data_IF_664529677965
#
_entry.id   IF_664529677965
#
_cell.length_a   1.000
_cell.length_b   1.000
_cell.length_c   1.000
_cell.angle_alpha   90.00
_cell.angle_beta   90.00
_cell.angle_gamma   90.00
#
_symmetry.space_group_name_H-M   'P 1'
#
loop_
_entity.id
_entity.type
_entity.pdbx_description
1 polymer ?
#
# COMPACT_ATOMS: atom_id res chain seq x y z
N UNK A 1 12.13 -2.89 -9.58
CA UNK A 1 12.63 -3.20 -8.26
C UNK A 1 12.75 -4.40 -7.96
N UNK A 2 12.35 -5.59 -8.31
CA UNK A 2 13.02 -7.26 -7.24
C UNK A 2 14.70 -7.24 -8.51
N UNK A 3 14.80 -7.02 -9.46
CA UNK A 3 15.72 -7.33 -9.68
C UNK A 3 16.92 -6.51 -9.31
N UNK A 4 16.61 -5.40 -9.12
CA UNK A 4 17.94 -4.42 -8.34
C UNK A 4 17.90 -4.74 -6.66
N UNK A 5 16.95 -5.18 -6.09
CA UNK A 5 17.02 -5.70 -5.06
C UNK A 5 18.12 -7.08 -4.81
N UNK A 6 17.39 -8.21 -5.73
CA UNK A 6 18.32 -9.03 -6.12
C UNK A 6 19.79 -8.91 -6.74
N UNK A 7 20.19 -7.92 -7.01
CA UNK A 7 21.32 -7.67 -7.79
C UNK A 7 22.19 -7.05 -6.14
N UNK A 8 21.47 -6.54 -5.50
CA UNK A 8 21.76 -5.52 -4.00
C UNK A 8 22.63 -6.78 -3.31
N UNK A 9 21.87 -7.59 -2.91
CA UNK A 9 21.73 -9.04 -2.50
C UNK A 9 23.09 -9.79 -3.17
N UNK A 10 23.23 -9.63 -4.37
CA UNK A 10 24.19 -10.57 -4.79
C UNK A 10 25.54 -9.63 -4.89
N UNK A 11 26.04 -8.54 -4.44
CA UNK A 11 27.08 -7.43 -4.57
C UNK A 11 27.14 -6.57 -5.88
N UNK A 12 26.30 -6.93 -6.98
CA UNK A 12 26.48 -6.74 -8.34
C UNK A 12 25.78 -5.39 -8.68
N UNK A 13 25.37 -4.50 -7.31
CA UNK A 13 25.29 -3.06 -7.99
C UNK A 13 26.33 -2.58 -8.40
N UNK A 14 26.15 -1.38 -9.74
CA UNK A 14 27.49 -0.29 -9.62
C UNK A 14 27.85 0.36 -8.46
N UNK A 15 29.38 0.16 -8.01
CA UNK A 15 29.76 1.09 -6.76
C UNK A 15 29.36 0.97 -5.83
N UNK A 16 28.61 -0.69 -5.47
CA UNK A 16 28.41 -0.81 -4.01
C UNK A 16 29.66 -1.73 -3.53
N UNK A 17 30.56 -1.91 -4.02
CA UNK A 17 31.63 -2.29 -3.51
C UNK A 17 31.64 -3.98 -3.11
N UNK A 18 30.72 -4.87 -2.61
CA UNK A 18 30.39 -5.83 -1.80
C UNK A 18 29.16 -6.60 -1.92
N UNK A 19 28.47 -7.46 -1.12
CA UNK A 19 27.19 -7.87 -0.88
C UNK A 19 26.19 -7.29 0.55
N UNK A 20 26.72 -5.68 1.15
CA UNK A 20 26.45 -5.00 2.08
C UNK A 20 25.22 -4.23 1.98
N UNK A 21 24.03 -5.14 2.43
CA UNK A 21 22.70 -3.56 2.35
C UNK A 21 22.77 -2.67 3.58
N UNK A 22 22.82 -1.90 3.47
CA UNK A 22 22.16 -0.17 4.77
C UNK A 22 20.75 -0.21 4.32
N UNK A 23 19.90 -0.25 5.35
CA UNK A 23 18.81 0.47 5.14
C UNK A 23 18.09 1.80 5.47
N UNK A 24 17.74 2.04 5.08
CA UNK A 24 17.28 3.68 5.29
C UNK A 24 16.21 3.54 6.57
N UNK A 25 15.50 2.48 6.63
CA UNK A 25 14.63 2.60 7.91
C UNK A 25 15.18 1.10 8.10
N UNK A 26 15.31 0.82 9.83
CA UNK A 26 15.59 -0.11 10.56
C UNK A 26 15.10 -1.46 10.39
N UNK A 27 15.35 -2.55 9.51
CA UNK A 27 14.59 -3.80 9.39
C UNK A 27 13.84 -4.35 10.80
N UNK A 28 14.49 -3.82 12.12
CA UNK A 28 13.54 -3.74 13.06
C UNK A 28 12.26 -3.28 13.64
N UNK A 29 12.37 -2.21 13.02
CA UNK A 29 11.05 -1.49 13.20
C UNK A 29 9.76 -1.56 12.32
N UNK A 30 9.97 -2.77 11.76
CA UNK A 30 8.66 -3.39 10.83
C UNK A 30 8.00 -3.09 11.39
N UNK A 31 6.86 -2.63 11.36
CA UNK A 31 5.41 -2.94 12.21
C UNK A 31 4.53 -3.26 10.94
N UNK A 32 3.82 -4.56 11.48
CA UNK A 32 2.55 -5.03 10.70
C UNK A 32 1.76 -4.47 10.34
N UNK A 33 1.06 -3.69 11.59
CA UNK A 33 0.10 -3.02 11.88
C UNK A 33 -0.17 -1.60 10.66
N UNK A 34 1.13 -1.11 10.30
CA UNK A 34 1.19 -0.59 9.49
C UNK A 34 0.46 -1.13 7.68
N UNK A 35 0.82 -2.17 7.24
CA UNK A 35 0.63 -2.91 6.12
C UNK A 35 -0.76 -2.75 5.38
N UNK A 36 -1.03 -2.22 4.22
CA UNK A 36 -2.01 -2.02 3.61
C UNK A 36 -2.91 -0.45 3.97
N UNK A 37 -2.06 0.25 5.16
CA UNK A 37 -2.39 1.36 5.27
C UNK A 37 -1.93 2.58 4.39
N UNK A 38 -1.49 2.05 3.46
CA UNK A 38 -1.15 2.97 1.72
C UNK A 38 -0.55 4.73 2.57
N UNK A 39 0.14 4.84 3.56
CA UNK A 39 1.11 5.90 3.71
C UNK A 39 1.88 5.98 3.14
N UNK A 40 1.76 6.51 1.80
CA UNK A 40 2.66 7.32 0.95
C UNK A 40 3.01 9.20 1.39
N UNK A 41 4.31 9.36 1.14
CA UNK A 41 4.56 10.51 0.55
C UNK A 41 4.08 10.97 -0.71
N UNK A 42 3.21 12.48 -0.34
CA UNK A 42 2.97 12.98 -1.44
C UNK A 42 3.51 14.61 -1.72
N UNK A 43 3.96 15.20 -2.64
CA UNK A 43 4.32 16.26 -2.13
C UNK A 43 3.32 17.42 -2.05
N UNK A 44 3.41 18.55 -1.27
CA UNK A 44 2.46 19.49 -1.17
C UNK A 44 1.76 20.29 -2.08
N UNK A 45 2.12 20.44 -3.10
CA UNK A 45 2.56 21.11 -4.59
C UNK A 45 1.67 20.36 -5.50
N UNK A 46 1.19 18.88 -5.08
CA UNK A 46 0.28 17.94 -6.21
C UNK A 46 -1.24 18.29 -5.76
N UNK A 47 -2.22 18.44 -6.60
CA UNK A 47 -3.25 18.44 -6.14
C UNK A 47 -4.03 17.14 -5.22
N UNK A 48 -4.96 17.36 -4.27
CA UNK A 48 -5.66 16.73 -3.75
C UNK A 48 -6.48 15.87 -4.38
N UNK A 49 -6.58 14.63 -4.02
CA UNK A 49 -7.09 13.38 -4.60
C UNK A 49 -6.49 12.53 -5.95
N UNK A 50 -5.71 13.41 -6.20
CA UNK A 50 -5.26 12.17 -7.34
C UNK A 50 -4.05 10.70 -6.67
N UNK A 51 -4.09 9.64 -7.54
CA UNK A 51 -3.10 8.42 -7.11
C UNK A 51 -2.27 8.48 -7.23
N UNK A 52 -1.36 9.42 -6.57
CA UNK A 52 -0.24 9.93 -6.04
C UNK A 52 0.47 9.85 -5.19
N UNK A 53 0.46 8.42 -4.19
CA UNK A 53 1.46 7.98 -3.12
C UNK A 53 1.94 7.11 -4.06
N UNK A 54 3.66 7.04 -3.92
CA UNK A 54 4.28 5.74 -3.29
C UNK A 54 3.78 5.49 -1.88
N UNK A 55 3.28 3.97 -1.70
CA UNK A 55 2.94 3.42 -0.48
C UNK A 55 4.45 3.25 0.41
N UNK A 56 5.30 4.09 0.66
CA UNK A 56 6.64 3.78 0.71
C UNK A 56 6.77 2.61 2.01
N UNK A 57 5.40 2.47 2.60
CA UNK A 57 5.72 1.34 3.89
C UNK A 57 5.24 0.09 3.35
N UNK A 58 4.59 -0.24 2.16
CA UNK A 58 4.02 -1.10 1.53
C UNK A 58 5.73 -1.63 0.57
N UNK A 59 6.06 -0.70 0.31
CA UNK A 59 7.19 -0.94 -0.47
C UNK A 59 8.43 -1.42 0.12
N UNK A 60 8.65 -0.50 1.34
CA UNK A 60 9.05 -1.16 2.64
C UNK A 60 8.95 -2.44 3.41
N UNK A 61 7.97 -2.75 3.38
CA UNK A 61 7.57 -3.96 3.38
C UNK A 61 8.18 -5.36 2.31
N UNK A 62 7.89 -4.75 1.64
CA UNK A 62 7.95 -5.86 0.27
C UNK A 62 9.89 -6.31 0.08
N UNK A 63 10.64 -5.16 0.43
CA UNK A 63 11.83 -5.08 0.37
C UNK A 63 12.22 -6.30 1.39
N UNK A 64 12.02 -5.29 2.67
CA UNK A 64 12.73 -6.24 3.72
C UNK A 64 11.94 -7.99 3.63
N UNK A 65 10.63 -8.57 3.07
CA UNK A 65 10.14 -9.83 2.86
C UNK A 65 10.78 -10.31 1.69
N UNK A 66 11.19 -9.55 0.53
CA UNK A 66 12.02 -10.44 -0.71
C UNK A 66 13.38 -10.69 -0.10
N UNK A 67 14.10 -9.94 0.89
CA UNK A 67 15.37 -10.63 1.68
C UNK A 67 15.29 -11.20 2.42
N UNK A 68 14.25 -11.33 3.29
CA UNK A 68 13.65 -12.62 4.25
C UNK A 68 13.63 -14.05 3.83
N UNK A 69 12.95 -13.81 2.44
CA UNK A 69 12.66 -15.04 1.63
C UNK A 69 14.08 -15.61 0.72
N UNK A 70 14.86 -14.79 0.19
CA UNK A 70 15.91 -15.27 -0.89
C UNK A 70 17.05 -15.49 0.01
N UNK A 71 17.25 -14.44 1.02
CA UNK A 71 18.31 -14.82 1.97
C UNK A 71 18.41 -16.03 2.59
N UNK A 72 19.55 -16.94 3.09
CA UNK A 72 19.33 -18.09 3.89
C UNK A 72 19.27 -17.42 5.36
N UNK A 73 20.02 -16.58 5.95
CA UNK A 73 20.25 -15.60 7.29
C UNK A 73 19.19 -14.94 6.62
N UNK A 74 18.38 -14.51 6.34
CA UNK A 74 16.69 -13.71 6.49
C UNK A 74 16.57 -13.35 7.49
N UNK A 75 15.74 -14.20 8.70
CA UNK A 75 15.69 -14.25 9.98
C UNK A 75 16.31 -13.25 10.85
N UNK A 76 17.83 -13.10 10.87
CA UNK A 76 18.52 -12.28 11.52
C UNK A 76 18.66 -11.23 10.62
N UNK A 77 17.52 -10.06 9.77
CA UNK A 77 17.09 -9.02 8.90
C UNK A 77 16.62 -8.63 10.29
N UNK A 78 15.67 -9.18 10.88
CA UNK A 78 14.59 -8.18 11.63
C UNK A 78 15.47 -8.00 13.40
N UNK A 79 16.52 -8.59 13.26
CA UNK A 79 17.90 -8.03 14.13
C UNK A 79 18.64 -6.45 14.08
N UNK A 80 18.60 -6.22 12.89
CA UNK A 80 19.05 -5.48 11.93
C UNK A 80 18.54 -3.60 12.76
N UNK A 81 19.45 -3.09 12.99
CA UNK A 81 19.24 -1.77 13.81
C UNK A 81 19.72 -0.44 12.98
N UNK A 82 18.96 0.66 13.37
CA UNK A 82 19.44 2.09 12.63
C UNK A 82 21.19 1.66 12.42
N UNK A 83 21.65 1.82 10.84
CA UNK A 83 22.99 1.99 10.83
C UNK A 83 23.38 0.72 10.75
N UNK A 84 23.13 -0.18 11.36
CA UNK A 84 23.93 -1.67 11.15
C UNK A 84 24.01 -1.94 9.49
N UNK A 85 24.82 -3.14 9.24
CA UNK A 85 24.84 -3.72 7.74
C UNK A 85 24.10 -4.76 8.28
N UNK A 86 23.83 -5.46 6.96
CA UNK A 86 23.12 -6.51 6.56
C UNK A 86 24.29 -7.20 5.70
N UNK A 87 24.30 -8.83 5.70
CA UNK A 87 25.03 -9.52 4.39
C UNK A 87 24.17 -10.64 4.41
N UNK A 88 23.15 -10.51 2.74
CA UNK A 88 22.25 -11.47 2.47
C UNK A 88 23.24 -12.60 2.10
N UNK A 89 23.39 -13.93 2.75
CA UNK A 89 23.49 -15.41 2.22
C UNK A 89 22.74 -15.85 1.01
N UNK A 90 22.39 -14.88 0.14
CA UNK A 90 21.49 -15.50 -1.02
C UNK A 90 21.77 -16.59 -1.52
N UNK A 91 20.59 -17.41 -1.38
CA UNK A 91 20.43 -18.64 -1.85
C UNK A 91 19.52 -18.66 -3.01
N UNK A 92 20.41 -19.94 -4.38
CA UNK A 92 19.76 -19.77 -5.50
C UNK A 92 18.52 -20.29 -5.16
N UNK A 93 18.37 -21.42 -4.35
CA UNK A 93 17.17 -22.28 -3.95
C UNK A 93 15.87 -21.49 -4.07
N UNK A 94 16.04 -20.68 -2.50
CA UNK A 94 15.31 -19.36 -2.08
C UNK A 94 14.80 -18.57 -3.39
N UNK A 95 15.31 -18.11 -3.76
CA UNK A 95 15.36 -16.92 -4.87
C UNK A 95 14.56 -17.75 -6.43
N UNK A 96 14.52 -19.39 -6.42
CA UNK A 96 13.94 -20.04 -7.49
C UNK A 96 12.54 -19.88 -6.75
N UNK A 97 11.97 -20.32 -5.43
CA UNK A 97 10.98 -20.74 -4.60
C UNK A 97 10.27 -19.38 -4.62
N UNK A 98 10.93 -18.10 -4.36
CA UNK A 98 10.17 -16.80 -4.96
C UNK A 98 9.83 -16.54 -6.15
N UNK A 99 10.88 -16.81 -7.43
CA UNK A 99 10.62 -17.05 -8.42
C UNK A 99 8.54 -18.03 -9.19
N UNK A 100 8.66 -18.77 -8.18
CA UNK A 100 7.87 -19.91 -8.10
C UNK A 100 6.61 -19.30 -7.91
N UNK A 101 6.82 -18.66 -6.62
CA UNK A 101 5.28 -17.60 -6.30
C UNK A 101 5.22 -17.01 -7.06
N UNK A 102 6.18 -16.05 -7.44
CA UNK A 102 5.81 -14.85 -8.71
C UNK A 102 5.04 -15.45 -10.03
N UNK A 103 4.94 -16.19 -10.34
CA UNK A 103 4.94 -16.88 -11.35
C UNK A 103 3.39 -17.97 -11.69
N UNK A 104 3.13 -18.05 -10.18
CA UNK A 104 2.04 -18.83 -9.89
C UNK A 104 0.89 -18.26 -10.43
N UNK A 105 0.07 -19.15 -10.81
CA UNK A 105 -1.51 -18.22 -11.09
C UNK A 105 -1.59 -17.42 -9.67
N UNK A 106 -1.46 -15.76 -9.01
CA UNK A 106 -1.90 -15.05 -8.47
C UNK A 106 -3.49 -14.98 -8.67
N UNK A 107 -4.69 -15.08 -7.41
CA UNK A 107 -5.94 -14.72 -7.28
C UNK A 107 -5.67 -13.61 -6.20
N UNK A 108 -6.13 -12.47 -6.62
CA UNK A 108 -6.46 -11.67 -5.74
C UNK A 108 -7.12 -12.07 -4.29
N UNK A 109 -6.69 -11.92 -3.01
CA UNK A 109 -7.60 -12.33 -2.09
C UNK A 109 -8.69 -10.77 -2.19
N UNK A 110 -9.92 -12.01 -1.60
CA UNK A 110 -11.09 -11.04 -1.26
C UNK A 110 -11.34 -9.84 -0.37
N UNK A 111 -10.23 -10.23 0.40
CA UNK A 111 -9.60 -8.86 1.05
C UNK A 111 -8.07 -8.09 0.74
N UNK A 112 -7.46 -8.60 -0.18
CA UNK A 112 -7.30 -7.58 -0.62
C UNK A 112 -7.23 -6.16 -0.92
N UNK A 113 -6.60 -5.33 0.23
CA UNK A 113 -7.14 -4.04 0.45
C UNK A 113 -6.27 -2.90 -1.06
N UNK A 114 -7.64 -2.65 -1.32
CA UNK A 114 -7.03 -1.67 -3.03
C UNK A 114 -6.43 -0.29 -1.79
N UNK A 115 -5.53 0.50 -2.05
CA UNK A 115 -5.15 1.26 -1.82
C UNK A 115 -5.70 2.57 -2.78
N UNK A 116 -6.83 3.00 -2.33
CA UNK A 116 -7.96 3.85 -2.12
C UNK A 116 -7.08 5.19 -2.09
N UNK A 117 -6.51 5.56 -2.83
CA UNK A 117 -5.54 6.99 -1.75
C UNK A 117 -6.14 7.37 -0.64
N UNK A 118 -5.31 7.93 0.20
CA UNK A 118 -5.61 8.73 1.45
C UNK A 118 -6.96 9.46 1.05
N UNK A 119 -8.17 9.60 1.27
CA UNK A 119 -9.01 10.73 1.47
C UNK A 119 -9.57 9.82 2.77
N UNK A 120 -9.78 10.17 4.02
CA UNK A 120 -10.76 9.87 5.03
C UNK A 120 -10.69 8.74 5.41
N UNK A 121 -10.05 8.98 7.00
CA UNK A 121 -10.15 8.29 8.13
C UNK A 121 -10.81 7.05 8.22
N UNK A 122 -10.93 6.41 7.33
CA UNK A 122 -12.08 4.98 7.51
C UNK A 122 -11.58 4.28 6.76
N UNK A 123 -9.60 4.10 8.28
CA UNK A 123 -10.32 2.14 8.31
C UNK A 123 -11.88 1.53 8.53
N UNK A 124 -12.15 0.60 7.24
CA UNK A 124 -13.51 -0.22 7.87
C UNK A 124 -13.78 0.00 9.41
N UNK A 125 -14.34 0.72 10.12
CA UNK A 125 -14.39 0.57 10.88
C UNK A 125 -15.91 -0.58 11.40
N UNK A 126 -15.49 -1.47 12.17
CA UNK A 126 -16.97 -2.70 12.47
C UNK A 126 -18.29 -2.18 12.58
N UNK A 127 -18.52 -1.25 12.07
CA UNK A 127 -19.60 -0.73 12.74
C UNK A 127 -20.43 -0.34 11.09
N UNK A 128 -20.14 -0.26 10.62
CA UNK A 128 -21.55 -0.44 8.92
C UNK A 128 -21.70 1.17 8.86
N UNK A 129 -21.14 2.03 9.21
CA UNK A 129 -21.93 3.51 8.71
C UNK A 129 -21.33 4.56 7.53
N UNK A 130 -22.28 4.66 7.12
CA UNK A 130 -21.53 5.41 5.61
C UNK A 130 -20.94 7.33 6.29
N UNK A 131 -19.33 7.30 5.57
CA UNK A 131 -19.02 8.89 5.95
C UNK A 131 -19.61 9.84 5.49
N UNK A 132 -20.25 9.79 4.20
CA UNK A 132 -20.32 11.33 3.58
C UNK A 132 -21.61 11.17 3.55
N UNK A 133 -22.40 12.59 4.81
CA UNK A 133 -23.40 12.99 5.15
C UNK A 133 -23.87 13.88 4.01
N UNK A 134 -25.63 14.16 4.14
CA UNK A 134 -26.22 14.76 2.89
C UNK A 134 -25.59 16.16 2.75
N UNK A 135 -25.47 16.18 1.75
CA UNK A 135 -24.98 17.34 0.58
C UNK A 135 -23.15 17.16 0.54
N UNK A 136 -22.71 16.13 1.01
CA UNK A 136 -21.38 15.91 0.52
C UNK A 136 -21.61 15.15 -1.26
N UNK A 137 -20.41 15.68 -1.66
CA UNK A 137 -19.46 14.95 -2.64
C UNK A 137 -19.41 12.87 -2.41
N UNK A 138 -20.50 12.31 -3.14
CA UNK A 138 -20.37 10.59 -2.90
C UNK A 138 -19.68 10.29 -4.32
N UNK A 139 -19.68 10.86 -5.02
CA UNK A 139 -18.91 10.41 -6.76
C UNK A 139 -18.68 11.77 -8.22
N UNK A 140 -18.67 11.16 -8.54
CA UNK A 140 -18.11 11.38 -9.73
C UNK A 140 -16.48 11.88 -10.29
N UNK A 141 -15.80 12.50 -11.47
CA UNK A 141 -14.97 12.60 -11.88
C UNK A 141 -14.28 11.25 -12.70
N UNK A 142 -14.85 10.59 -13.55
CA UNK A 142 -14.32 9.46 -14.52
C UNK A 142 -13.55 8.16 -14.28
N UNK A 143 -14.04 7.96 -12.63
CA UNK A 143 -14.02 7.23 -12.30
C UNK A 143 -15.40 6.46 -11.60
N UNK A 144 -16.00 4.95 -12.37
CA UNK A 144 -17.35 4.50 -12.03
C UNK A 144 -17.52 3.90 -10.33
N UNK A 145 -16.39 4.84 -8.95
CA UNK A 145 -16.49 4.30 -8.16
C UNK A 145 -17.37 5.45 -7.15
N UNK A 146 -18.84 4.96 -6.70
CA UNK A 146 -19.80 5.47 -5.82
C UNK A 146 -18.82 5.64 -4.64
N UNK A 147 -19.12 6.39 -3.20
CA UNK A 147 -18.55 6.37 -1.96
C UNK A 147 -20.34 6.24 -1.64
N UNK A 148 -20.54 5.66 -0.37
CA UNK A 148 -21.84 5.45 0.25
C UNK A 148 -22.09 6.78 1.09
N UNK A 149 -23.74 6.50 1.53
CA UNK A 149 -24.01 7.63 1.85
C UNK A 149 -24.58 7.64 3.14
N UNK A 150 -24.51 8.96 4.43
CA UNK A 150 -25.25 8.33 5.63
C UNK A 150 -26.71 8.43 5.63
N UNK A 151 -27.52 7.78 6.17
CA UNK A 151 -28.85 8.18 7.05
C UNK A 151 -29.50 8.05 5.80
N UNK A 152 -29.78 6.89 4.73
CA UNK A 152 -30.30 6.63 4.09
C UNK A 152 -30.50 7.21 2.62
N UNK A 153 -29.38 8.15 2.90
CA UNK A 153 -29.14 9.56 1.96
C UNK A 153 -29.03 8.47 0.36
N UNK A 154 -29.50 8.98 -0.63
CA UNK A 154 -29.09 8.45 -2.33
C UNK A 154 -27.84 9.12 -2.97
N UNK A 155 -26.92 8.66 -3.59
CA UNK A 155 -25.64 9.31 -4.46
C UNK A 155 -26.23 9.48 -5.37
N UNK A 156 -26.83 10.59 -5.91
CA UNK A 156 -27.35 11.39 -6.75
C UNK A 156 -26.39 12.44 -7.87
N UNK A 157 -26.41 12.10 -8.88
CA UNK A 157 -25.94 12.99 -10.08
C UNK A 157 -25.03 12.70 -11.63
N UNK A 158 -24.24 13.32 -11.66
CA UNK A 158 -23.58 13.08 -13.32
C UNK A 158 -22.43 12.11 -13.17
N UNK A 159 -22.33 11.53 -14.13
CA UNK A 159 -20.74 11.21 -14.49
C UNK A 159 -19.56 12.18 -13.96
N UNK A 160 -19.85 13.53 -13.83
CA UNK A 160 -18.63 14.03 -13.35
C UNK A 160 -19.33 14.38 -11.94
N UNK A 161 -19.90 14.64 -11.19
CA UNK A 161 -20.16 14.88 -9.81
C UNK A 161 -21.30 14.45 -9.44
N UNK A 162 -21.34 13.84 -8.48
CA UNK A 162 -22.39 13.26 -7.61
C UNK A 162 -22.55 13.39 -6.25
N UNK A 163 -23.92 13.75 -5.42
CA UNK A 163 -23.97 14.55 -4.35
C UNK A 163 -24.71 13.28 -3.39
N UNK A 164 -24.73 13.29 -2.12
CA UNK A 164 -25.34 12.23 -1.02
C UNK A 164 -27.22 13.38 -0.89
N UNK A 165 -27.76 13.15 -1.31
CA UNK A 165 -29.48 13.59 -1.51
C UNK A 165 -30.16 12.98 -0.72
N UNK A 166 -31.64 13.23 0.05
CA UNK A 166 -32.44 13.07 0.70
C UNK A 166 -33.07 11.97 -0.15
N UNK A 167 -33.58 10.63 0.65
CA UNK A 167 -34.48 10.06 -0.42
C UNK A 167 -35.52 10.83 -0.65
N UNK A 168 -36.29 10.68 -2.51
CA UNK A 168 -37.25 11.10 -2.31
C UNK A 168 -38.17 11.10 -1.70
N UNK A 169 -38.78 12.03 -0.58
CA UNK A 169 -39.76 12.13 0.74
C UNK A 169 -39.62 13.31 1.30
N UNK A 170 -38.27 13.82 1.33
CA UNK A 170 -38.35 14.77 2.29
C UNK A 170 -37.67 16.32 1.81
N UNK A 171 -38.10 16.37 0.68
CA UNK A 171 -38.33 17.71 -0.09
C UNK A 171 -39.09 18.66 0.50
N UNK A 172 -38.92 19.41 1.77
CA UNK A 172 -39.42 20.66 2.82
C UNK A 172 -38.95 21.44 1.55
N UNK A 173 -40.24 22.60 1.27
CA UNK A 173 -40.59 23.53 0.63
C UNK A 173 -39.33 24.63 1.39
#
# INVERSE_FOLDING_TARGET
>A
NLEWQVCAAAGKLPGQGGNVLQFAKAPNTLDLDELGRCHGWVPASRPRGDVYGYATKDIYFLEICIYNHVCTNGPELFEVGQDQDFRCDLSTSKFAELQQLLLSPWSEPGDAMQCLGIEWGIVPGSDGECPNRLWEKCGGGGSDVELCCADGAVCVGSKWYKQCIPPEGDRVP
#
